data_IF_001025066347
#
_entry.id   IF_001025066347
#
_cell.length_a   1.000
_cell.length_b   1.000
_cell.length_c   1.000
_cell.angle_alpha   90.00
_cell.angle_beta   90.00
_cell.angle_gamma   90.00
#
_symmetry.space_group_name_H-M   'P 1'
#
loop_
_entity.id
_entity.type
_entity.pdbx_description
1 polymer ?
#
# COMPACT_ATOMS: atom_id res chain seq x y z
N UNK A 1 31.77 1.46 -5.10
CA UNK A 1 30.81 0.26 -5.21
C UNK A 1 29.77 -0.17 -4.11
N UNK A 2 28.76 0.90 -3.90
CA UNK A 2 28.25 0.51 -2.47
C UNK A 2 27.21 -1.05 -2.41
N UNK A 3 27.76 -1.62 -2.03
CA UNK A 3 27.40 -3.20 -1.66
C UNK A 3 26.30 -2.94 -0.71
N UNK A 4 24.58 -2.58 -1.29
CA UNK A 4 24.03 -2.97 -0.44
C UNK A 4 23.62 -4.09 0.48
N UNK A 5 24.08 -3.77 1.62
CA UNK A 5 24.28 -5.07 2.70
C UNK A 5 22.85 -4.80 2.99
N UNK A 6 22.31 -5.36 2.59
CA UNK A 6 21.02 -6.10 3.41
C UNK A 6 21.27 -7.02 4.87
N UNK A 7 21.76 -6.37 5.63
CA UNK A 7 21.70 -6.84 7.22
C UNK A 7 20.62 -6.66 8.04
N UNK A 8 19.73 -7.20 6.91
CA UNK A 8 18.18 -8.26 7.93
C UNK A 8 18.79 -9.19 8.33
N UNK A 9 18.22 -9.23 10.23
CA UNK A 9 18.22 -10.05 10.86
C UNK A 9 17.26 -11.53 9.87
N UNK A 10 17.46 -12.53 10.61
CA UNK A 10 16.48 -13.80 10.26
C UNK A 10 14.64 -13.54 10.59
N UNK A 11 14.75 -12.46 11.26
CA UNK A 11 13.20 -12.16 11.94
C UNK A 11 12.48 -10.90 10.95
N UNK A 12 13.70 -10.07 10.37
CA UNK A 12 13.54 -8.93 9.59
C UNK A 12 12.79 -9.53 8.20
N UNK A 13 13.90 -10.65 7.61
CA UNK A 13 14.09 -11.18 6.44
C UNK A 13 12.58 -12.31 5.88
N UNK A 14 12.30 -12.84 7.26
CA UNK A 14 10.69 -13.59 7.73
C UNK A 14 9.52 -12.95 7.50
N UNK A 15 9.55 -11.62 8.15
CA UNK A 15 8.81 -10.33 8.43
C UNK A 15 8.61 -10.18 6.94
N UNK A 16 9.64 -9.80 6.20
CA UNK A 16 9.61 -8.94 4.85
C UNK A 16 9.35 -10.49 3.92
N UNK A 17 9.52 -11.31 3.59
CA UNK A 17 8.53 -12.43 2.86
C UNK A 17 7.27 -12.58 3.63
N UNK A 18 6.59 -12.11 4.72
CA UNK A 18 5.30 -12.60 4.77
C UNK A 18 4.72 -11.47 4.30
N UNK A 19 5.18 -9.62 4.88
CA UNK A 19 4.53 -8.78 3.88
C UNK A 19 4.59 -9.06 2.18
N UNK A 20 5.40 -9.82 1.96
CA UNK A 20 5.35 -9.91 0.12
C UNK A 20 4.06 -11.35 0.41
N UNK A 21 3.83 -11.87 1.00
CA UNK A 21 2.86 -12.81 0.64
C UNK A 21 1.86 -12.42 0.41
N UNK A 22 1.32 -11.29 1.84
CA UNK A 22 -0.13 -10.51 2.23
C UNK A 22 0.24 -9.70 0.79
N UNK A 23 1.27 -9.01 0.16
CA UNK A 23 1.18 -7.98 -0.65
C UNK A 23 0.68 -8.92 -2.22
N UNK A 24 1.01 -9.89 -2.20
CA UNK A 24 0.98 -10.64 -3.70
C UNK A 24 -0.93 -11.06 -3.62
N UNK A 25 -1.56 -11.85 -2.62
CA UNK A 25 -2.23 -12.09 -2.43
C UNK A 25 -3.50 -11.11 -2.75
N UNK A 26 -3.00 -9.76 -2.20
CA UNK A 26 -3.97 -8.18 -2.44
C UNK A 26 -3.73 -8.19 -3.98
N UNK A 27 -2.34 -8.16 -4.40
CA UNK A 27 -2.42 -8.35 -6.02
C UNK A 27 -3.23 -9.17 -6.54
N UNK A 28 -3.30 -10.59 -6.22
CA UNK A 28 -4.01 -11.36 -7.18
C UNK A 28 -5.30 -11.04 -6.84
N UNK A 29 -6.26 -10.21 -5.90
CA UNK A 29 -7.67 -10.04 -5.65
C UNK A 29 -7.79 -9.29 -6.70
N UNK A 30 -7.13 -8.49 -7.07
CA UNK A 30 -7.54 -7.44 -8.81
C UNK A 30 -8.20 -6.69 -8.37
N UNK A 31 -8.34 -6.19 -6.88
CA UNK A 31 -9.05 -5.13 -6.20
C UNK A 31 -9.56 -3.76 -7.15
N UNK A 32 -10.44 -3.39 -7.27
CA UNK A 32 -10.43 -1.63 -7.67
C UNK A 32 -9.69 -1.18 -6.50
N UNK A 33 -9.45 0.36 -7.24
CA UNK A 33 -8.71 0.95 -5.87
C UNK A 33 -10.23 1.87 -5.17
N UNK A 34 -11.22 1.67 -5.95
CA UNK A 34 -12.78 1.92 -4.92
C UNK A 34 -12.96 1.50 -4.06
N UNK A 35 -12.96 -0.15 -4.51
CA UNK A 35 -12.86 -1.50 -3.21
C UNK A 35 -11.93 -1.59 -2.45
N UNK A 36 -10.67 -1.26 -2.30
CA UNK A 36 -9.75 -0.85 -1.95
C UNK A 36 -9.49 0.38 -0.33
N UNK A 37 -10.39 1.03 -1.68
CA UNK A 37 -10.74 2.34 -0.20
C UNK A 37 -11.66 2.28 0.67
N UNK A 38 -12.58 1.66 0.20
CA UNK A 38 -14.16 1.23 0.57
C UNK A 38 -14.05 0.10 1.92
N UNK A 39 -12.77 -0.98 1.57
CA UNK A 39 -12.40 -1.70 2.54
C UNK A 39 -11.74 -0.95 3.70
N UNK A 40 -10.38 -0.06 3.48
CA UNK A 40 -9.40 0.86 4.05
C UNK A 40 -10.24 1.57 5.26
N UNK A 41 -11.48 2.06 4.24
CA UNK A 41 -12.53 2.67 5.21
C UNK A 41 -13.27 1.97 6.44
N UNK A 42 -14.08 0.45 5.96
CA UNK A 42 -14.63 0.23 6.83
C UNK A 42 -13.68 -0.67 8.37
N UNK A 43 -12.46 -0.78 7.87
CA UNK A 43 -11.21 -1.19 8.84
C UNK A 43 -10.75 0.52 9.90
N UNK A 44 -10.66 1.06 9.35
CA UNK A 44 -10.53 2.04 10.32
C UNK A 44 -12.01 2.56 11.00
N UNK A 45 -12.76 2.33 10.71
CA UNK A 45 -14.13 2.58 11.81
C UNK A 45 -13.93 1.50 12.30
N UNK A 46 -13.86 0.21 12.23
CA UNK A 46 -14.06 -0.80 12.86
C UNK A 46 -12.75 -0.60 14.10
N UNK A 47 -11.61 -0.43 13.72
CA UNK A 47 -10.51 -0.31 15.07
C UNK A 47 -10.17 0.96 15.56
N UNK A 48 -11.11 2.11 15.55
CA UNK A 48 -11.29 3.39 15.50
C UNK A 48 -9.54 4.25 15.32
N UNK A 49 -8.91 3.78 14.54
CA UNK A 49 -8.13 4.21 13.88
C UNK A 49 -8.11 5.51 13.45
N UNK A 50 -8.59 7.06 14.52
CA UNK A 50 -8.72 8.32 14.27
C UNK A 50 -7.54 8.81 13.51
N UNK A 51 -6.48 8.44 13.50
CA UNK A 51 -5.46 9.31 13.20
C UNK A 51 -5.27 9.06 11.57
N UNK A 52 -5.55 7.95 10.92
CA UNK A 52 -5.71 7.36 9.71
C UNK A 52 -6.19 8.20 8.67
N UNK A 53 -5.93 8.83 7.41
CA UNK A 53 -7.17 9.25 6.41
C UNK A 53 -6.76 9.10 5.17
N UNK A 54 -7.45 8.61 4.60
CA UNK A 54 -7.48 7.94 3.16
C UNK A 54 -7.17 8.97 2.40
N UNK A 55 -6.52 8.38 1.63
CA UNK A 55 -5.73 9.58 0.24
C UNK A 55 -6.43 8.96 -0.96
N UNK A 56 -7.64 9.86 -1.15
CA UNK A 56 -8.04 9.75 -2.33
C UNK A 56 -7.35 10.52 -3.63
N UNK A 57 -6.69 9.93 -4.28
CA UNK A 57 -5.44 10.56 -5.81
C UNK A 57 -7.08 10.87 -6.30
N UNK A 58 -7.36 12.39 -5.91
CA UNK A 58 -7.57 13.48 -7.01
C UNK A 58 -7.06 13.36 -8.59
N UNK A 59 -8.46 13.39 -9.26
CA UNK A 59 -7.89 12.89 -10.86
C UNK A 59 -6.09 13.64 -11.25
N UNK A 60 -5.26 12.97 -11.36
CA UNK A 60 -3.88 13.82 -12.48
C UNK A 60 -4.63 14.38 -13.42
N UNK A 61 -5.15 15.56 -13.50
CA UNK A 61 -5.66 16.52 -14.96
C UNK A 61 -4.06 16.90 -14.75
N UNK A 62 -3.48 16.25 -15.72
CA UNK A 62 -2.80 16.74 -16.63
C UNK A 62 -2.89 18.00 -17.49
N UNK A 63 -2.83 19.25 -17.16
CA UNK A 63 -2.91 20.59 -17.75
C UNK A 63 -0.98 20.45 -18.11
N UNK A 64 -1.49 19.61 -19.82
CA UNK A 64 -0.38 19.42 -20.54
C UNK A 64 -0.32 19.60 -21.77
N UNK A 65 -1.39 20.67 -22.74
CA UNK A 65 -1.53 21.37 -23.34
C UNK A 65 -0.44 21.99 -23.57
N UNK A 66 0.43 22.17 -23.91
CA UNK A 66 1.26 23.39 -24.70
C UNK A 66 1.98 23.52 -25.62
N UNK A 67 2.07 24.24 -26.43
CA UNK A 67 1.50 24.89 -27.78
C UNK A 67 2.50 23.90 -28.97
#
# INVERSE_FOLDING_TARGET
MVHYKNDYSKEEDAALWQLHEIRHRLAEQRQSPEQINTTGLQLIIKYKLNNLKIVTSGKMENEGQRP
#
